data_IF_350762254509
#
_entry.id   IF_350762254509
#
_cell.length_a   1.000
_cell.length_b   1.000
_cell.length_c   1.000
_cell.angle_alpha   90.00
_cell.angle_beta   90.00
_cell.angle_gamma   90.00
#
_symmetry.space_group_name_H-M   'P 1'
#
loop_
_entity.id
_entity.type
_entity.pdbx_description
1 polymer ?
#
# COMPACT_ATOMS: atom_id res chain seq x y z
N UNK A 1 9.35 -5.07 -3.35
CA UNK A 1 8.06 -5.83 -3.16
C UNK A 1 6.98 -5.15 -4.20
N UNK A 2 7.29 -4.35 -5.36
CA UNK A 2 7.19 -3.73 -5.98
C UNK A 2 5.79 -3.78 -7.03
N UNK A 3 6.04 -5.03 -7.55
CA UNK A 3 5.04 -5.90 -8.04
C UNK A 3 3.88 -6.78 -7.66
N UNK A 4 4.49 -6.76 -6.45
CA UNK A 4 3.37 -8.09 -5.83
C UNK A 4 1.87 -8.03 -6.16
N UNK A 5 1.56 -6.63 -6.01
CA UNK A 5 -0.17 -6.65 -5.98
C UNK A 5 -0.41 -6.69 -7.66
N UNK A 6 0.37 -6.56 -8.58
CA UNK A 6 0.02 -6.05 -9.94
C UNK A 6 0.28 -7.17 -10.32
N UNK A 7 1.49 -8.48 -10.23
CA UNK A 7 1.50 -9.88 -10.34
C UNK A 7 0.31 -10.21 -9.54
N UNK A 8 -0.28 -10.30 -8.65
CA UNK A 8 -1.61 -10.96 -7.62
C UNK A 8 -2.43 -10.71 -8.36
N UNK A 9 -3.25 -9.31 -9.21
CA UNK A 9 -4.23 -8.85 -9.80
C UNK A 9 -4.18 -9.76 -11.35
N UNK A 10 -2.98 -9.58 -11.74
CA UNK A 10 -2.74 -10.10 -13.40
C UNK A 10 -2.68 -11.41 -13.37
N UNK A 11 -2.30 -12.41 -12.38
CA UNK A 11 -2.26 -13.55 -11.73
C UNK A 11 -4.12 -14.05 -11.92
N UNK A 12 -5.14 -12.70 -10.78
CA UNK A 12 -6.36 -13.29 -11.01
C UNK A 12 -6.80 -13.15 -12.24
N UNK A 13 -6.79 -12.36 -12.72
CA UNK A 13 -7.96 -11.74 -14.16
C UNK A 13 -7.36 -12.99 -15.18
N UNK A 14 -6.41 -13.18 -15.14
CA UNK A 14 -5.68 -14.37 -16.63
C UNK A 14 -6.46 -15.78 -15.98
N UNK A 15 -6.54 -15.96 -14.65
CA UNK A 15 -7.19 -17.05 -14.15
C UNK A 15 -8.69 -17.17 -14.28
N UNK A 16 -9.41 -15.99 -14.69
CA UNK A 16 -10.75 -15.89 -14.47
C UNK A 16 -11.20 -16.29 -15.68
N UNK A 17 -10.52 -15.76 -16.74
CA UNK A 17 -10.92 -15.90 -17.96
C UNK A 17 -10.98 -17.82 -18.39
N UNK A 18 -10.73 -18.00 -17.82
CA UNK A 18 -10.35 -19.81 -18.06
C UNK A 18 -11.88 -20.54 -16.96
N UNK A 19 -12.39 -19.80 -16.57
CA UNK A 19 -13.67 -20.42 -16.02
C UNK A 19 -14.57 -20.31 -17.23
N UNK A 20 -14.91 -22.12 -16.82
CA UNK A 20 -16.18 -22.35 -18.01
C UNK A 20 -17.41 -22.10 -17.23
N UNK A 21 -18.08 -21.56 -16.39
CA UNK A 21 -18.93 -21.36 -15.54
C UNK A 21 -19.21 -19.71 -15.48
N UNK A 22 -20.52 -19.53 -14.76
CA UNK A 22 -20.65 -18.14 -14.45
C UNK A 22 -20.40 -18.41 -12.99
N UNK A 23 -19.80 -17.63 -12.68
CA UNK A 23 -19.74 -17.85 -10.48
C UNK A 23 -20.83 -17.06 -10.07
N UNK A 24 -21.43 -17.66 -9.09
CA UNK A 24 -22.33 -17.43 -8.17
C UNK A 24 -21.66 -17.31 -6.64
N UNK A 25 -22.45 -16.54 -5.82
CA UNK A 25 -22.05 -16.69 -3.67
C UNK A 25 -22.69 -17.74 -3.77
N UNK A 26 -21.59 -18.63 -3.47
CA UNK A 26 -22.08 -19.90 -2.84
C UNK A 26 -23.11 -19.71 -1.38
N UNK A 27 -23.92 -20.59 -0.71
CA UNK A 27 -24.63 -20.71 0.37
C UNK A 27 -23.76 -20.67 1.32
N UNK A 28 -23.48 -19.75 2.33
CA UNK A 28 -22.98 -19.61 3.63
C UNK A 28 -21.46 -19.37 3.41
N UNK A 29 -21.83 -17.79 2.32
CA UNK A 29 -20.34 -17.62 2.18
C UNK A 29 -20.47 -15.99 3.12
N UNK A 30 -19.30 -15.89 3.45
CA UNK A 30 -19.22 -14.94 4.83
C UNK A 30 -18.69 -13.57 3.68
N UNK A 31 -18.82 -12.24 3.81
CA UNK A 31 -18.54 -11.38 2.80
C UNK A 31 -17.02 -10.86 3.87
N UNK A 32 -15.59 -11.09 3.26
CA UNK A 32 -14.84 -10.74 3.80
C UNK A 32 -14.43 -9.24 3.89
N UNK A 33 -14.36 -8.32 4.59
CA UNK A 33 -14.04 -6.72 4.82
C UNK A 33 -13.21 -6.74 5.97
N UNK A 34 -12.20 -4.99 5.81
CA UNK A 34 -11.60 -5.02 7.17
C UNK A 34 -12.13 -5.20 8.46
N UNK A 35 -13.36 -4.92 8.48
CA UNK A 35 -14.14 -5.18 10.07
C UNK A 35 -13.81 -6.66 10.42
N UNK A 36 -14.21 -7.36 9.05
CA UNK A 36 -14.42 -8.83 9.46
C UNK A 36 -12.89 -9.51 9.60
N UNK A 37 -11.37 -9.36 8.68
CA UNK A 37 -10.60 -9.47 9.42
C UNK A 37 -9.99 -8.90 10.40
N UNK A 38 -10.26 -8.13 11.16
CA UNK A 38 -9.84 -7.27 12.41
C UNK A 38 -10.77 -7.71 13.56
N UNK A 39 -12.05 -8.51 13.42
CA UNK A 39 -12.58 -9.40 14.32
C UNK A 39 -11.71 -10.50 15.19
N UNK A 40 -11.28 -10.13 16.22
CA UNK A 40 -10.28 -10.77 17.40
C UNK A 40 -8.82 -10.45 17.33
N UNK A 41 -8.82 -9.41 16.31
CA UNK A 41 -7.26 -8.64 16.94
C UNK A 41 -7.81 -7.74 17.81
N UNK A 42 -6.53 -7.04 18.84
CA UNK A 42 -6.68 -5.91 20.07
C UNK A 42 -5.63 -5.32 19.43
N UNK A 43 -5.66 -4.31 20.34
CA UNK A 43 -4.48 -3.01 20.56
C UNK A 43 -4.36 -2.34 19.49
N UNK A 44 -2.73 -1.82 19.29
CA UNK A 44 -2.31 -1.33 17.97
C UNK A 44 -2.65 -2.02 16.59
N UNK A 45 -2.25 -3.26 16.38
CA UNK A 45 -2.44 -3.74 15.30
C UNK A 45 -3.94 -4.20 14.59
N UNK A 46 -5.27 -3.53 15.36
CA UNK A 46 -6.77 -3.56 15.27
C UNK A 46 -6.58 -2.13 14.02
N UNK A 47 -6.39 -1.53 15.28
CA UNK A 47 -5.67 0.20 15.47
C UNK A 47 -5.55 0.39 13.51
N UNK A 48 -4.38 -0.01 13.58
CA UNK A 48 -3.32 -0.38 12.22
C UNK A 48 -4.43 -0.56 11.00
N UNK A 49 -4.99 -1.42 11.11
CA UNK A 49 -5.95 -2.25 10.15
C UNK A 49 -7.11 -1.56 10.14
N UNK A 50 -7.78 -0.82 10.82
CA UNK A 50 -9.09 0.24 10.72
C UNK A 50 -8.32 1.51 10.30
N UNK A 51 -6.79 2.10 10.21
CA UNK A 51 -6.79 3.15 9.85
C UNK A 51 -6.51 2.98 8.28
N UNK A 52 -6.03 2.12 7.83
CA UNK A 52 -5.26 1.78 6.48
C UNK A 52 -6.41 1.27 6.00
N UNK A 53 -8.05 1.14 6.25
CA UNK A 53 -9.45 0.83 5.59
C UNK A 53 -9.42 1.88 4.79
N UNK A 54 -9.46 1.61 3.17
CA UNK A 54 -9.76 2.73 1.79
C UNK A 54 -11.64 2.47 1.87
N UNK A 55 -11.95 3.78 2.63
CA UNK A 55 -13.50 3.93 3.06
C UNK A 55 -14.12 4.51 1.67
N UNK A 56 -13.25 4.47 0.38
CA UNK A 56 -14.14 4.61 -0.61
C UNK A 56 -12.59 5.40 -1.49
N UNK A 57 -12.97 5.67 -2.81
CA UNK A 57 -12.29 6.64 -4.13
C UNK A 57 -12.27 7.92 -3.22
N UNK A 58 -11.14 8.64 -3.15
CA UNK A 58 -11.15 9.99 -3.02
C UNK A 58 -11.84 10.63 -3.89
N UNK A 59 -12.61 10.91 -3.51
CA UNK A 59 -13.60 12.74 -4.34
C UNK A 59 -12.28 13.40 -5.00
N UNK A 60 -11.14 13.73 -3.84
CA UNK A 60 -10.09 14.38 -4.81
C UNK A 60 -9.30 13.27 -5.82
N UNK A 61 -9.11 13.72 -6.91
CA UNK A 61 -8.60 12.88 -8.39
C UNK A 61 -7.21 12.20 -7.75
N UNK A 62 -6.51 11.55 -8.75
CA UNK A 62 -5.28 10.91 -8.11
C UNK A 62 -4.24 12.56 -7.55
N UNK A 63 -3.48 11.65 -6.16
CA UNK A 63 -2.58 13.22 -6.00
C UNK A 63 -2.04 13.64 -7.19
N UNK A 64 -1.90 14.89 -7.23
CA UNK A 64 -1.40 16.04 -8.46
C UNK A 64 0.20 15.23 -7.60
N UNK A 65 0.79 14.71 -9.16
CA UNK A 65 2.53 14.04 -8.98
C UNK A 65 3.03 15.23 -8.49
N UNK A 66 3.36 15.48 -7.74
CA UNK A 66 4.41 16.77 -7.50
C UNK A 66 5.08 17.16 -8.41
N UNK A 67 5.62 18.28 -8.91
CA UNK A 67 6.28 19.41 -9.85
C UNK A 67 8.06 18.13 -9.90
N UNK A 68 8.11 17.87 -11.10
CA UNK A 68 9.75 17.43 -11.13
C UNK A 68 10.42 18.51 -10.11
N UNK A 69 11.51 18.28 -9.22
CA UNK A 69 12.26 19.09 -8.90
C UNK A 69 12.92 19.82 -9.46
N UNK A 70 13.46 21.18 -9.68
CA UNK A 70 14.73 21.47 -10.05
C UNK A 70 15.90 20.77 -9.81
N UNK A 71 16.83 21.21 -10.91
CA UNK A 71 18.12 20.55 -10.82
C UNK A 71 18.83 20.89 -9.53
N UNK A 72 18.71 22.52 -9.28
CA UNK A 72 19.18 22.93 -8.13
C UNK A 72 18.66 22.39 -6.51
N UNK A 73 16.95 22.25 -6.42
CA UNK A 73 16.39 21.67 -6.20
C UNK A 73 16.49 20.19 -5.21
N UNK A 74 16.93 19.06 -6.14
CA UNK A 74 17.30 17.89 -5.98
C UNK A 74 18.96 17.87 -5.48
N UNK A 75 20.08 18.77 -6.17
CA UNK A 75 21.01 18.85 -5.58
C UNK A 75 21.00 19.05 -3.66
N UNK A 76 20.11 19.80 -3.68
CA UNK A 76 19.90 20.32 -1.94
C UNK A 76 19.67 19.34 -1.41
N UNK A 77 18.30 18.69 -1.67
CA UNK A 77 18.15 17.40 -1.03
C UNK A 77 18.99 15.98 -1.17
N UNK A 78 20.05 15.64 -2.35
CA UNK A 78 20.49 15.08 -2.15
C UNK A 78 21.51 15.08 -1.10
N UNK A 79 22.07 16.42 -0.93
CA UNK A 79 22.98 17.04 0.34
C UNK A 79 22.68 16.74 1.71
N UNK A 80 20.85 17.30 1.69
CA UNK A 80 20.78 17.01 3.12
C UNK A 80 20.51 15.43 3.40
N UNK A 81 19.90 15.32 2.35
CA UNK A 81 19.86 13.08 2.79
C UNK A 81 21.32 12.90 2.56
N UNK A 82 22.64 13.25 2.57
CA UNK A 82 23.63 12.50 2.63
C UNK A 82 24.45 13.12 3.96
N UNK A 83 23.91 14.25 4.29
CA UNK A 83 24.33 14.46 5.69
C UNK A 83 23.59 14.30 7.10
N UNK A 84 22.55 13.69 6.80
CA UNK A 84 21.80 13.16 7.44
C UNK A 84 22.26 11.46 7.66
N UNK A 85 22.20 11.13 6.82
CA UNK A 85 23.05 9.34 6.92
C UNK A 85 24.47 9.69 7.58
N UNK A 86 24.98 10.68 7.25
CA UNK A 86 26.29 10.22 7.82
C UNK A 86 26.13 10.43 9.20
N UNK A 87 25.45 11.70 9.74
CA UNK A 87 25.16 11.63 11.15
C UNK A 87 24.29 10.33 11.94
N UNK A 88 23.44 9.69 10.93
CA UNK A 88 23.10 8.27 11.77
C UNK A 88 24.97 7.03 12.01
N UNK A 89 25.28 7.20 11.11
CA UNK A 89 26.27 6.18 11.02
C UNK A 89 27.67 6.80 12.26
N UNK A 90 27.51 8.04 12.23
CA UNK A 90 28.21 8.63 13.55
C UNK A 90 27.81 8.24 14.72
N UNK A 91 26.27 8.09 14.90
CA UNK A 91 25.37 7.35 16.05
C UNK A 91 25.63 6.13 16.21
N UNK A 92 25.64 5.03 15.03
CA UNK A 92 25.42 3.83 15.12
C UNK A 92 27.27 3.46 15.61
N UNK A 93 28.36 4.30 15.46
CA UNK A 93 29.50 4.25 16.07
C UNK A 93 29.60 4.10 17.48
N UNK A 94 29.18 4.43 18.31
CA UNK A 94 29.15 4.63 19.23
C UNK A 94 27.75 4.22 20.35
#
# INVERSE_FOLDING_TARGET
MDRVYDYMLHLLTEYAKLLRYKPAVPRGAVEVTVESITQGRRGLERQFMMDTMVNGWSDDGPCRQQQPFSPEELETLQRARADVVRQVEEWEKH
#
